data_IF_332156952709
#
_entry.id   IF_332156952709
#
_cell.length_a   1.000
_cell.length_b   1.000
_cell.length_c   1.000
_cell.angle_alpha   90.00
_cell.angle_beta   90.00
_cell.angle_gamma   90.00
#
_symmetry.space_group_name_H-M   'P 1'
#
loop_
_entity.id
_entity.type
_entity.pdbx_description
1 polymer ?
#
# COMPACT_ATOMS: atom_id res chain seq x y z
N UNK A 1 -0.42 -0.46 14.21
CA UNK A 1 -2.00 0.09 14.10
C UNK A 1 -1.94 1.71 14.16
N UNK A 2 -2.71 2.60 12.91
CA UNK A 2 -2.33 3.95 13.18
C UNK A 2 -3.27 4.30 14.57
N UNK A 3 -2.81 5.28 14.93
CA UNK A 3 -3.94 5.95 16.51
C UNK A 3 -4.98 6.84 16.00
N UNK A 4 -5.02 7.21 14.76
CA UNK A 4 -6.02 8.25 14.40
C UNK A 4 -6.79 7.36 13.74
N UNK A 5 -8.16 7.70 13.22
CA UNK A 5 -9.35 7.48 12.65
C UNK A 5 -9.64 8.86 11.59
N UNK A 6 -9.63 8.55 10.26
CA UNK A 6 -10.08 9.82 9.29
C UNK A 6 -11.53 9.90 9.38
N UNK A 7 -12.41 10.76 9.82
CA UNK A 7 -13.76 10.59 9.83
C UNK A 7 -14.33 12.17 8.60
N UNK A 8 -15.13 12.33 7.93
CA UNK A 8 -15.29 13.20 6.97
C UNK A 8 -15.55 14.49 7.51
N UNK A 9 -15.41 15.08 9.00
CA UNK A 9 -15.14 16.30 9.32
C UNK A 9 -13.58 16.02 9.74
N UNK A 10 -12.72 15.65 9.55
CA UNK A 10 -11.68 15.70 10.66
C UNK A 10 -10.42 14.10 10.95
N UNK A 11 -9.38 14.23 11.76
CA UNK A 11 -9.12 13.34 12.20
C UNK A 11 -9.02 13.54 13.90
N UNK A 12 -9.87 12.18 14.59
CA UNK A 12 -9.77 11.81 15.90
C UNK A 12 -9.06 11.04 16.21
N UNK A 13 -8.91 10.89 17.63
CA UNK A 13 -7.83 9.99 18.25
C UNK A 13 -8.57 8.70 18.23
N UNK A 14 -8.27 7.64 17.91
CA UNK A 14 -9.04 6.11 18.29
C UNK A 14 -9.04 6.24 19.56
N UNK A 15 -8.79 6.60 20.64
CA UNK A 15 -8.84 6.81 21.96
C UNK A 15 -10.02 7.37 22.36
N UNK A 16 -10.82 8.27 21.38
CA UNK A 16 -12.13 8.82 21.69
C UNK A 16 -13.11 8.89 20.86
N UNK A 17 -13.10 7.81 20.00
CA UNK A 17 -13.76 7.25 18.68
C UNK A 17 -14.63 6.07 19.87
N UNK A 18 -16.03 5.92 19.22
CA UNK A 18 -16.78 4.76 19.74
C UNK A 18 -16.22 3.28 19.24
N UNK A 19 -16.94 2.46 19.74
CA UNK A 19 -16.24 1.16 18.90
C UNK A 19 -17.07 0.52 17.77
N UNK A 20 -18.29 1.12 17.60
CA UNK A 20 -18.55 1.48 16.13
C UNK A 20 -18.38 2.44 15.55
N UNK A 21 -17.81 3.25 15.60
CA UNK A 21 -16.96 4.16 14.92
C UNK A 21 -16.03 3.47 14.07
N UNK A 22 -15.10 2.98 15.16
CA UNK A 22 -13.18 2.40 14.68
C UNK A 22 -14.54 1.47 13.86
N UNK A 23 -14.76 0.67 14.31
CA UNK A 23 -15.49 -0.64 13.26
C UNK A 23 -15.59 -0.22 12.02
N UNK A 24 -16.53 0.61 11.63
CA UNK A 24 -16.73 1.44 10.76
C UNK A 24 -15.79 1.73 9.78
N UNK A 25 -14.64 2.53 10.31
CA UNK A 25 -13.68 2.87 10.00
C UNK A 25 -12.88 1.95 9.24
N UNK A 26 -12.56 0.77 10.15
CA UNK A 26 -12.00 -0.79 9.49
C UNK A 26 -12.44 -0.79 8.47
N UNK A 27 -13.51 -1.17 8.44
CA UNK A 27 -14.28 -1.88 7.35
C UNK A 27 -13.94 -0.73 6.11
N UNK A 28 -14.22 0.64 6.43
CA UNK A 28 -13.92 1.65 4.90
C UNK A 28 -12.67 1.31 4.42
N UNK A 29 -11.67 1.33 5.80
CA UNK A 29 -10.17 1.04 5.16
C UNK A 29 -9.75 -0.61 4.32
N UNK A 30 -10.70 -1.46 5.16
CA UNK A 30 -10.26 -2.46 4.48
C UNK A 30 -11.04 -3.22 3.31
N UNK A 31 -12.15 -1.92 2.80
CA UNK A 31 -12.59 -2.12 1.27
C UNK A 31 -11.86 -1.34 0.48
N UNK A 32 -11.44 0.01 0.81
CA UNK A 32 -10.45 0.68 -0.36
C UNK A 32 -9.25 0.06 -0.25
N UNK A 33 -8.78 -1.34 0.25
CA UNK A 33 -7.51 -1.81 0.21
C UNK A 33 -8.29 -3.06 -1.12
N UNK A 34 -9.21 -3.37 -0.72
CA UNK A 34 -9.85 -4.19 -1.22
C UNK A 34 -9.95 -4.00 -2.92
N UNK A 35 -10.68 -2.82 -3.05
CA UNK A 35 -10.96 -2.17 -4.42
C UNK A 35 -9.67 -1.92 -5.18
N UNK A 36 -8.39 -1.32 -4.32
CA UNK A 36 -7.54 -0.99 -5.11
C UNK A 36 -6.61 -2.29 -5.18
N UNK A 37 -6.43 -3.02 -4.57
CA UNK A 37 -6.03 -4.46 -5.15
C UNK A 37 -6.58 -5.02 -6.36
N UNK A 38 -8.11 -5.28 -6.46
CA UNK A 38 -8.31 -5.88 -7.17
C UNK A 38 -7.84 -5.07 -8.60
N UNK A 39 -8.45 -3.88 -8.71
CA UNK A 39 -7.77 -2.73 -9.66
C UNK A 39 -6.36 -2.96 -10.06
N UNK A 40 -5.40 -3.42 -9.27
CA UNK A 40 -4.09 -3.82 -10.01
C UNK A 40 -4.20 -5.08 -10.43
N UNK A 41 -4.36 -6.22 -9.53
CA UNK A 41 -4.92 -7.58 -10.20
C UNK A 41 -5.61 -7.42 -11.87
N UNK A 42 -6.49 -6.53 -11.52
CA UNK A 42 -7.27 -6.43 -12.80
C UNK A 42 -6.04 -6.25 -14.13
N UNK A 43 -5.45 -5.41 -14.36
CA UNK A 43 -4.26 -4.64 -15.16
C UNK A 43 -3.25 -5.60 -15.09
N UNK A 44 -3.24 -7.02 -14.23
CA UNK A 44 -1.77 -7.90 -14.26
C UNK A 44 -2.72 -8.67 -15.28
N UNK A 45 -3.36 -9.46 -15.00
CA UNK A 45 -4.73 -10.50 -16.15
C UNK A 45 -4.86 -9.92 -17.41
N UNK A 46 -4.64 -8.57 -17.39
CA UNK A 46 -4.67 -8.13 -19.10
C UNK A 46 -3.48 -8.00 -19.78
N UNK A 47 -2.28 -8.04 -18.90
CA UNK A 47 -1.30 -8.86 -19.64
C UNK A 47 -0.84 -9.71 -19.14
N UNK A 48 -1.43 -10.73 -18.99
CA UNK A 48 -1.86 -12.26 -18.80
C UNK A 48 -0.15 -12.81 -17.55
N UNK A 49 -0.09 -11.90 -16.88
CA UNK A 49 0.79 -11.47 -15.45
C UNK A 49 0.17 -12.76 -14.93
N UNK A 50 0.66 -13.69 -14.02
CA UNK A 50 0.63 -14.62 -12.84
C UNK A 50 1.08 -13.68 -11.59
N UNK A 51 0.21 -13.48 -10.71
CA UNK A 51 -0.18 -13.02 -9.76
C UNK A 51 -0.13 -13.65 -8.39
N UNK A 52 0.61 -13.75 -7.25
CA UNK A 52 0.42 -14.43 -6.06
C UNK A 52 0.00 -13.33 -5.41
N UNK A 53 -1.06 -13.42 -4.06
CA UNK A 53 -1.43 -12.26 -3.16
C UNK A 53 -1.16 -13.14 -1.78
N UNK A 54 -0.60 -12.10 -1.10
CA UNK A 54 -0.41 -12.28 0.50
C UNK A 54 -1.13 -11.25 1.21
N UNK A 55 -1.74 -11.86 2.43
CA UNK A 55 -2.11 -10.94 3.46
C UNK A 55 -1.55 -11.17 4.64
N UNK A 56 -0.88 -10.32 5.11
CA UNK A 56 -0.20 -10.38 6.45
C UNK A 56 -0.47 -9.36 7.53
N UNK A 57 -0.83 -9.71 8.64
CA UNK A 57 -0.77 -8.73 9.69
C UNK A 57 0.49 -8.83 10.72
N UNK A 58 0.98 -7.70 10.65
CA UNK A 58 2.29 -7.65 11.70
C UNK A 58 2.36 -6.08 11.99
N UNK A 59 3.01 -5.69 13.76
CA UNK A 59 2.87 -4.54 14.10
C UNK A 59 4.31 -4.13 13.52
N UNK A 60 5.47 -4.82 13.00
CA UNK A 60 6.73 -4.80 12.50
C UNK A 60 6.73 -5.04 11.19
N UNK A 61 5.84 -4.78 9.90
CA UNK A 61 5.65 -4.55 8.58
C UNK A 61 7.21 -4.09 8.17
N UNK A 62 8.19 -3.53 8.45
CA UNK A 62 9.67 -3.74 7.51
C UNK A 62 10.20 -4.97 7.53
N UNK A 63 10.01 -5.73 9.03
CA UNK A 63 10.49 -7.01 9.32
C UNK A 63 9.44 -8.13 8.77
N UNK A 64 8.54 -8.20 8.65
CA UNK A 64 7.35 -8.65 8.28
C UNK A 64 8.00 -8.90 6.41
N UNK A 65 8.48 -7.74 6.02
CA UNK A 65 8.98 -8.02 4.39
C UNK A 65 9.92 -8.59 4.59
N UNK A 66 10.81 -8.07 4.88
CA UNK A 66 12.10 -8.90 4.50
C UNK A 66 12.52 -10.54 4.99
N UNK A 67 11.65 -10.82 6.30
CA UNK A 67 11.52 -12.04 6.47
C UNK A 67 10.71 -13.31 5.54
N UNK A 68 9.90 -12.77 4.67
CA UNK A 68 9.53 -13.24 3.59
C UNK A 68 10.22 -13.14 2.41
N UNK A 69 11.08 -12.07 1.96
CA UNK A 69 11.89 -12.13 0.86
C UNK A 69 12.78 -13.85 0.36
N UNK A 70 12.98 -14.41 1.28
CA UNK A 70 13.84 -15.49 1.54
C UNK A 70 12.72 -16.60 1.50
N UNK A 71 11.16 -16.89 1.67
CA UNK A 71 10.73 -17.63 2.17
C UNK A 71 9.80 -17.57 0.15
N UNK A 72 9.51 -16.68 0.36
CA UNK A 72 8.77 -16.31 -1.32
C UNK A 72 9.75 -16.28 -1.83
N UNK A 73 10.65 -16.63 -2.38
CA UNK A 73 12.23 -16.25 -3.44
C UNK A 73 12.18 -15.30 -4.27
N UNK A 74 11.68 -13.92 -3.58
CA UNK A 74 11.57 -12.21 -3.87
C UNK A 74 12.76 -11.75 -4.57
N UNK A 75 12.92 -11.83 -5.75
CA UNK A 75 14.09 -11.58 -6.43
C UNK A 75 14.17 -9.90 -6.52
N UNK A 76 13.04 -9.59 -7.02
CA UNK A 76 13.00 -7.99 -7.08
C UNK A 76 11.70 -7.24 -6.06
N UNK A 77 12.44 -6.35 -4.93
CA UNK A 77 11.17 -6.07 -4.29
C UNK A 77 11.05 -4.79 -4.99
N UNK A 78 9.53 -4.36 -5.18
CA UNK A 78 9.17 -2.49 -5.99
C UNK A 78 8.38 -2.51 -4.87
N UNK A 79 8.92 -1.00 -4.17
CA UNK A 79 8.26 -0.11 -3.12
C UNK A 79 7.67 0.84 -3.43
N UNK A 80 6.29 1.82 -3.23
CA UNK A 80 6.05 2.76 -3.59
C UNK A 80 6.81 3.48 -2.47
N UNK A 81 7.27 4.86 -2.64
CA UNK A 81 7.81 6.24 -1.73
C UNK A 81 7.33 6.91 -2.30
N UNK A 82 7.03 8.09 -1.10
CA UNK A 82 6.10 9.71 -1.54
C UNK A 82 7.28 10.56 -2.05
N UNK A 83 7.03 11.04 -3.11
CA UNK A 83 8.41 12.16 -3.72
C UNK A 83 8.73 13.59 -2.84
N UNK A 84 8.39 13.66 -1.68
CA UNK A 84 8.94 14.32 -0.49
C UNK A 84 10.12 13.38 -0.03
N UNK A 85 10.07 12.06 0.05
CA UNK A 85 10.85 11.22 0.73
C UNK A 85 12.01 10.91 -0.57
N UNK A 86 11.94 10.78 -1.56
CA UNK A 86 12.87 10.31 -3.08
C UNK A 86 14.14 10.72 -2.64
N UNK A 87 14.31 12.30 -2.31
CA UNK A 87 15.20 12.70 -2.12
C UNK A 87 16.50 12.36 -1.40
N UNK A 88 15.97 11.89 0.12
CA UNK A 88 16.58 11.04 0.87
C UNK A 88 17.63 9.64 0.23
N UNK A 89 16.72 9.06 -1.03
CA UNK A 89 17.02 7.24 -1.30
C UNK A 89 18.06 7.55 -2.54
N UNK A 90 18.52 8.66 -2.84
CA UNK A 90 19.79 8.36 -3.58
C UNK A 90 21.29 8.32 -3.58
N UNK A 91 21.01 7.28 -2.66
CA UNK A 91 22.25 7.01 -1.87
C UNK A 91 22.34 4.90 -1.53
N UNK A 92 22.97 4.47 -3.00
CA UNK A 92 23.34 3.17 -3.32
C UNK A 92 22.40 2.67 -4.79
N UNK A 93 23.04 1.50 -4.85
CA UNK A 93 22.29 0.62 -6.23
C UNK A 93 20.57 0.87 -6.26
N UNK A 94 20.00 2.43 -5.70
CA UNK A 94 18.12 2.13 -6.02
C UNK A 94 18.00 2.94 -7.22
N UNK A 95 17.80 2.04 -8.08
CA UNK A 95 16.39 2.78 -9.01
C UNK A 95 15.35 2.90 -8.53
N UNK A 96 14.80 4.46 -8.70
CA UNK A 96 13.54 5.00 -7.96
C UNK A 96 13.14 5.73 -9.70
N UNK A 97 12.02 5.40 -9.97
CA UNK A 97 10.95 5.64 -10.82
C UNK A 97 10.70 6.48 -10.63
N UNK A 98 10.23 7.72 -10.85
CA UNK A 98 9.26 9.09 -10.97
C UNK A 98 8.18 8.17 -11.96
N UNK A 99 6.65 8.23 -11.18
CA UNK A 99 5.63 8.11 -12.18
C UNK A 99 5.12 9.95 -13.08
N UNK A 100 5.97 9.79 -13.74
CA UNK A 100 4.91 10.63 -14.81
C UNK A 100 3.79 10.70 -14.76
N UNK A 101 2.55 11.71 -14.91
CA UNK A 101 1.54 11.26 -14.74
C UNK A 101 1.66 12.03 -16.68
N UNK A 102 1.32 10.69 -17.32
CA UNK A 102 0.89 10.86 -18.50
C UNK A 102 -0.47 11.14 -18.79
N UNK A 103 -0.43 12.35 -19.12
CA UNK A 103 -1.82 12.94 -19.51
C UNK A 103 -2.06 11.94 -20.67
N UNK A 104 -3.58 11.28 -20.43
CA UNK A 104 -4.63 10.52 -21.18
C UNK A 104 -4.65 11.47 -22.09
N UNK A 105 -3.73 11.10 -23.36
CA UNK A 105 -4.33 11.10 -24.93
C UNK A 105 -4.83 10.54 -25.44
N UNK A 106 -6.24 10.15 -25.80
CA UNK A 106 -7.04 10.00 -26.44
C UNK A 106 -6.47 9.64 -27.66
N UNK A 107 -5.70 8.50 -28.21
CA UNK A 107 -5.62 8.15 -29.97
C UNK A 107 -5.72 6.55 -30.21
#
# INVERSE_FOLDING_TARGET
MSPWISEIVGMMPKSQASPEQVETYMNQERSKRRVMLQKYLDHCRNFQVNVDVYLIESDHVTNAILELIPVFHVQQLVLGVSKSKLRKFKRGNTIAWTGSEERTSLL
#
